data_IF_370484761500
#
_entry.id   IF_370484761500
#
_cell.length_a   1.000
_cell.length_b   1.000
_cell.length_c   1.000
_cell.angle_alpha   90.00
_cell.angle_beta   90.00
_cell.angle_gamma   90.00
#
_symmetry.space_group_name_H-M   'P 1'
#
loop_
_entity.id
_entity.type
_entity.pdbx_description
1 polymer ?
#
# COMPACT_ATOMS: atom_id res chain seq x y z
N UNK A 1 58.08 47.89 8.71
CA UNK A 1 56.96 48.37 8.16
C UNK A 1 57.26 48.05 6.57
N UNK A 2 56.09 46.73 6.41
CA UNK A 2 56.09 45.96 4.81
C UNK A 2 54.37 45.07 5.49
N UNK A 3 53.23 45.64 4.48
CA UNK A 3 52.72 44.29 3.99
C UNK A 3 52.70 43.99 2.21
N UNK A 4 53.16 42.97 1.81
CA UNK A 4 53.23 42.80 0.35
C UNK A 4 51.59 42.24 0.36
N UNK A 5 51.07 43.24 -0.72
CA UNK A 5 49.60 42.38 -1.53
C UNK A 5 49.99 41.28 -2.05
N UNK A 6 48.96 40.38 -2.03
CA UNK A 6 49.61 39.11 -3.43
C UNK A 6 47.85 38.53 -3.04
N UNK A 7 47.22 39.20 -4.36
CA UNK A 7 46.57 38.19 -5.46
C UNK A 7 45.45 36.80 -5.14
N UNK A 8 44.15 37.17 -4.97
CA UNK A 8 43.65 36.13 -5.18
C UNK A 8 43.26 34.86 -5.76
N UNK A 9 42.86 33.38 -5.33
CA UNK A 9 42.27 32.58 -6.18
C UNK A 9 41.07 32.30 -5.31
N UNK A 10 40.06 32.37 -6.08
CA UNK A 10 38.51 32.20 -5.53
C UNK A 10 38.50 30.10 -5.93
N UNK A 11 38.05 29.71 -4.84
CA UNK A 11 38.13 28.37 -4.75
C UNK A 11 36.68 27.45 -4.48
N UNK A 12 35.34 27.98 -5.29
CA UNK A 12 34.48 27.04 -4.63
C UNK A 12 35.06 25.58 -5.07
N UNK A 13 34.55 24.84 -4.21
CA UNK A 13 33.94 23.10 -4.26
C UNK A 13 33.34 22.54 -3.16
N UNK A 14 32.31 22.25 -2.85
CA UNK A 14 31.27 21.92 -1.89
C UNK A 14 31.97 20.40 -2.28
N UNK A 15 31.78 19.28 -1.65
CA UNK A 15 31.69 18.11 -1.26
C UNK A 15 30.91 17.36 -0.75
N UNK A 16 29.52 17.38 -1.23
CA UNK A 16 28.45 16.84 -0.65
C UNK A 16 28.61 15.17 -1.29
N UNK A 17 29.76 14.20 -0.76
CA UNK A 17 29.04 13.07 -0.60
C UNK A 17 27.79 12.50 -0.48
N UNK A 18 26.66 12.52 -0.91
CA UNK A 18 25.52 12.45 -0.52
C UNK A 18 25.56 10.48 -0.64
N UNK A 19 25.60 10.09 0.10
CA UNK A 19 25.65 7.95 -0.34
C UNK A 19 24.09 8.24 -0.62
N UNK A 20 23.99 7.65 -1.83
CA UNK A 20 22.91 6.80 -1.88
C UNK A 20 22.43 5.07 -1.43
N UNK A 21 22.67 5.17 -0.07
CA UNK A 21 22.04 3.86 0.26
C UNK A 21 21.02 2.93 -0.43
N UNK A 22 20.85 2.23 -1.58
CA UNK A 22 19.67 1.47 -2.04
C UNK A 22 20.01 0.61 -0.65
N UNK A 23 18.74 0.57 -0.17
CA UNK A 23 18.32 -0.15 0.67
C UNK A 23 17.78 -0.96 -0.25
N UNK A 24 17.60 -2.40 -0.80
CA UNK A 24 17.21 -3.34 -1.68
C UNK A 24 15.78 -3.27 -0.88
N UNK A 25 15.04 -3.16 -1.60
CA UNK A 25 13.57 -3.31 -0.94
C UNK A 25 13.01 -4.70 -1.47
N UNK A 26 12.29 -5.38 0.61
CA UNK A 26 12.71 -6.70 0.27
C UNK A 26 11.33 -7.08 -0.98
N UNK A 27 11.74 -8.27 -1.87
CA UNK A 27 11.13 -8.80 -2.78
C UNK A 27 10.22 -9.68 -2.49
N UNK A 28 8.99 -8.83 -2.42
CA UNK A 28 7.82 -9.07 -1.68
C UNK A 28 6.84 -9.78 -2.80
N UNK A 29 7.24 -11.31 -3.13
CA UNK A 29 6.92 -11.93 -4.63
C UNK A 29 6.40 -13.62 -3.10
N UNK A 30 5.79 -13.28 -2.12
CA UNK A 30 5.61 -13.85 -1.22
C UNK A 30 4.07 -14.50 -2.10
N UNK A 31 4.33 -15.68 -3.00
CA UNK A 31 2.72 -16.22 -3.43
C UNK A 31 1.49 -16.02 -2.72
N UNK A 32 0.63 -14.99 -3.48
CA UNK A 32 -0.11 -14.79 -2.41
C UNK A 32 -1.48 -15.62 -2.16
N UNK A 33 -1.48 -16.83 -3.19
CA UNK A 33 -1.63 -18.07 -3.75
C UNK A 33 -1.79 -18.67 -1.94
N UNK A 34 -0.50 -18.48 -1.22
CA UNK A 34 -0.49 -19.46 -0.47
C UNK A 34 -0.53 -18.46 1.28
N UNK A 35 -1.34 -17.14 0.83
CA UNK A 35 -1.61 -16.65 2.03
C UNK A 35 -3.51 -16.93 2.48
N UNK A 36 -3.34 -16.52 3.31
CA UNK A 36 -4.60 -17.20 4.58
C UNK A 36 -6.11 -15.96 3.77
N UNK A 37 -7.18 -17.02 3.53
CA UNK A 37 -8.20 -15.78 3.00
C UNK A 37 -9.16 -15.07 3.99
N UNK A 38 -9.38 -13.79 3.66
CA UNK A 38 -10.14 -13.48 5.13
C UNK A 38 -11.64 -14.42 5.06
N UNK A 39 -11.40 -14.62 6.23
CA UNK A 39 -12.97 -14.83 7.11
C UNK A 39 -14.51 -14.21 6.72
N UNK A 40 -15.30 -14.97 7.46
CA UNK A 40 -16.47 -14.23 6.95
C UNK A 40 -16.84 -13.23 7.15
N UNK A 41 -16.33 -12.37 8.67
CA UNK A 41 -16.64 -11.21 9.00
C UNK A 41 -15.63 -10.06 8.52
N UNK A 42 -14.47 -10.63 7.99
CA UNK A 42 -13.92 -10.09 7.05
C UNK A 42 -14.50 -9.56 5.75
N UNK A 43 -14.64 -10.94 5.41
CA UNK A 43 -15.44 -10.33 4.04
C UNK A 43 -16.37 -9.58 4.01
N UNK A 44 -17.38 -9.42 5.02
CA UNK A 44 -18.85 -8.92 5.56
C UNK A 44 -18.19 -7.52 5.37
N UNK A 45 -17.05 -7.10 6.56
CA UNK A 45 -16.39 -5.90 6.73
C UNK A 45 -15.97 -5.27 5.23
N UNK A 46 -15.28 -5.82 4.82
CA UNK A 46 -14.62 -5.61 3.26
C UNK A 46 -15.51 -4.83 2.25
N UNK A 47 -16.46 -6.14 2.42
CA UNK A 47 -17.90 -5.71 1.57
C UNK A 47 -18.64 -4.16 2.05
N UNK A 48 -18.99 -4.47 3.05
CA UNK A 48 -19.31 -2.76 3.15
C UNK A 48 -18.40 -1.57 2.95
N UNK A 49 -16.69 -1.49 3.30
CA UNK A 49 -15.79 -0.94 3.56
C UNK A 49 -15.68 -0.67 1.74
N UNK A 50 -15.55 -1.32 0.76
CA UNK A 50 -15.18 -1.70 -0.45
C UNK A 50 -16.27 -0.71 -0.82
N UNK A 51 -17.67 -1.31 -0.92
CA UNK A 51 -18.83 -0.15 -0.78
C UNK A 51 -18.93 1.53 -0.57
N UNK A 52 -18.73 1.45 0.34
CA UNK A 52 -18.25 3.30 1.19
C UNK A 52 -16.88 3.71 -0.03
N UNK A 53 -15.93 2.92 0.09
CA UNK A 53 -14.73 3.00 -1.31
C UNK A 53 -14.71 3.69 -2.66
N UNK A 54 -16.06 2.94 -2.99
CA UNK A 54 -16.23 2.94 -4.53
C UNK A 54 -17.67 3.62 -4.59
N UNK A 55 -18.54 4.14 -3.81
CA UNK A 55 -19.81 4.76 -3.85
C UNK A 55 -20.65 4.03 -4.28
N UNK A 56 -21.04 2.56 -3.61
CA UNK A 56 -21.89 1.91 -3.83
C UNK A 56 -21.42 0.83 -5.29
N UNK A 57 -20.51 1.57 -6.46
CA UNK A 57 -20.04 0.65 -7.17
C UNK A 57 -19.96 -0.75 -6.94
N UNK A 58 -20.28 -1.80 -7.80
CA UNK A 58 -19.05 -3.01 -7.90
C UNK A 58 -17.78 -2.95 -8.13
N UNK A 59 -17.52 -3.85 -7.24
CA UNK A 59 -16.28 -3.84 -7.34
C UNK A 59 -15.68 -5.51 -6.46
N UNK A 60 -14.75 -5.98 -7.00
CA UNK A 60 -13.90 -6.95 -6.55
C UNK A 60 -12.37 -6.98 -5.67
N UNK A 61 -12.25 -8.11 -4.74
CA UNK A 61 -11.37 -8.04 -3.82
C UNK A 61 -10.38 -9.26 -4.69
N UNK A 62 -9.33 -9.61 -3.93
CA UNK A 62 -8.08 -10.76 -4.11
C UNK A 62 -9.32 -11.43 -3.42
N UNK A 63 -8.76 -12.96 -3.81
CA UNK A 63 -9.26 -14.34 -3.21
C UNK A 63 -8.50 -14.43 -1.49
N UNK A 64 -7.67 -14.28 -1.87
CA UNK A 64 -6.61 -14.37 -0.10
C UNK A 64 -6.00 -13.02 0.06
N UNK A 65 -5.67 -12.57 1.42
CA UNK A 65 -4.88 -11.59 1.49
C UNK A 65 -2.82 -11.10 1.00
N UNK A 66 -2.72 -10.10 0.89
CA UNK A 66 -1.35 -9.93 0.11
C UNK A 66 -0.54 -10.57 0.93
N UNK A 67 -0.20 -9.98 2.03
CA UNK A 67 0.50 -10.13 3.32
C UNK A 67 -0.68 -9.96 4.28
N UNK A 68 -0.39 -11.31 5.48
CA UNK A 68 -0.54 -10.94 6.76
C UNK A 68 0.43 -11.36 7.45
N UNK A 69 0.72 -10.62 8.69
CA UNK A 69 1.20 -10.71 9.96
C UNK A 69 0.64 -9.51 11.05
N UNK A 70 0.86 -10.06 12.46
CA UNK A 70 0.85 -8.83 13.61
C UNK A 70 1.37 -7.88 13.13
N UNK A 71 2.65 -7.83 12.54
CA UNK A 71 3.09 -6.59 12.94
C UNK A 71 2.76 -5.78 11.82
N UNK A 72 2.38 -6.10 10.34
CA UNK A 72 1.70 -5.31 9.47
C UNK A 72 0.84 -5.12 8.79
N UNK A 73 -0.23 -6.00 9.50
CA UNK A 73 -1.62 -6.30 9.25
C UNK A 73 -1.77 -6.94 8.39
N UNK A 74 -2.96 -7.17 7.85
CA UNK A 74 -3.52 -7.67 7.11
C UNK A 74 -3.59 -7.54 5.70
N UNK A 75 -3.44 -7.16 4.55
CA UNK A 75 -3.73 -6.35 3.70
C UNK A 75 -4.18 -7.37 2.02
N UNK A 76 -5.45 -6.68 1.89
CA UNK A 76 -6.22 -7.00 0.65
C UNK A 76 -6.14 -6.19 -0.21
N UNK A 77 -6.31 -6.28 -1.42
CA UNK A 77 -6.61 -5.59 -2.62
C UNK A 77 -7.95 -5.35 -2.70
N UNK A 78 -8.51 -4.35 -3.50
CA UNK A 78 -9.73 -4.09 -4.05
C UNK A 78 -9.60 -3.86 -5.25
N UNK A 79 -10.58 -3.13 -6.42
CA UNK A 79 -10.45 -3.24 -7.61
C UNK A 79 -12.48 -2.83 -8.01
N UNK A 80 -12.64 -1.63 -8.58
CA UNK A 80 -13.63 -1.28 -9.46
C UNK A 80 -13.34 -0.60 -11.21
N UNK A 81 -14.49 -1.38 -12.05
CA UNK A 81 -14.17 -0.73 -13.17
C UNK A 81 -14.33 0.32 -13.54
N UNK A 82 -13.33 1.45 -14.00
CA UNK A 82 -13.39 2.64 -14.42
C UNK A 82 -13.93 3.24 -15.60
N UNK A 83 -15.23 3.86 -15.72
CA UNK A 83 -15.67 4.70 -16.76
C UNK A 83 -14.63 4.97 -17.64
N UNK A 84 -14.75 4.58 -18.85
CA UNK A 84 -13.39 4.48 -19.92
C UNK A 84 -11.85 3.67 -20.05
N UNK A 85 -12.24 2.69 -19.06
CA UNK A 85 -11.64 1.33 -19.27
C UNK A 85 -10.62 1.29 -18.05
N UNK A 86 -10.25 0.35 -17.73
CA UNK A 86 -8.86 -0.14 -17.01
C UNK A 86 -10.11 -0.38 -15.48
N UNK A 87 -9.15 0.27 -14.42
CA UNK A 87 -9.53 -0.18 -12.67
C UNK A 87 -9.21 0.68 -11.88
N UNK A 88 -9.88 1.00 -11.00
CA UNK A 88 -9.43 2.00 -9.80
C UNK A 88 -8.88 0.87 -8.77
N UNK A 89 -8.21 0.90 -8.10
CA UNK A 89 -7.15 -0.03 -7.47
C UNK A 89 -7.38 0.66 -6.21
N UNK A 90 -7.56 -0.02 -4.92
CA UNK A 90 -7.16 0.61 -3.65
C UNK A 90 -6.96 -1.12 -2.86
N UNK A 91 -5.51 -0.65 -1.39
CA UNK A 91 -5.15 -1.64 -1.21
C UNK A 91 -5.95 -1.41 0.70
N UNK A 92 -6.50 -2.04 1.21
CA UNK A 92 -6.82 -2.37 2.28
C UNK A 92 -6.22 -2.91 3.79
N UNK A 93 -5.77 -2.36 4.55
CA UNK A 93 -5.03 -3.17 5.67
C UNK A 93 -5.62 -3.43 7.06
N UNK A 94 -5.80 -4.33 7.21
CA UNK A 94 -6.92 -4.23 8.86
C UNK A 94 -5.77 -4.37 9.32
N UNK A 95 -5.42 -3.88 10.47
CA UNK A 95 -4.18 -3.89 11.67
C UNK A 95 -4.52 -5.65 12.43
N UNK A 96 -5.36 -6.08 12.61
CA UNK A 96 -5.76 -7.31 13.24
C UNK A 96 -6.92 -7.77 12.62
N UNK A 97 -6.75 -9.25 12.98
CA UNK A 97 -7.82 -10.13 12.63
C UNK A 97 -9.43 -9.67 13.00
N UNK A 98 -10.43 -10.11 12.23
CA UNK A 98 -11.73 -9.89 12.79
C UNK A 98 -12.69 -11.06 13.35
N UNK A 99 -12.32 -11.24 14.60
CA UNK A 99 -13.59 -12.31 14.84
C UNK A 99 -14.77 -12.48 15.94
N UNK A 100 -14.94 -10.88 15.99
CA UNK A 100 -16.15 -10.57 16.99
C UNK A 100 -16.94 -9.75 16.59
N UNK A 101 -17.76 -8.41 17.09
CA UNK A 101 -18.20 -7.23 16.80
C UNK A 101 -17.47 -6.20 16.70
N UNK A 102 -16.73 -5.22 15.87
CA UNK A 102 -16.32 -4.54 15.51
C UNK A 102 -16.91 -3.04 15.98
N UNK A 103 -16.05 -2.76 17.08
CA UNK A 103 -16.80 -1.70 17.55
C UNK A 103 -15.80 -0.40 16.69
N UNK A 104 -16.67 0.22 16.24
CA UNK A 104 -16.24 1.74 15.75
C UNK A 104 -15.01 2.44 15.77
N UNK A 105 -14.90 2.37 17.29
CA UNK A 105 -13.47 3.49 18.01
C UNK A 105 -12.66 2.07 17.92
N UNK A 106 -12.65 0.94 17.36
CA UNK A 106 -11.43 -0.03 17.30
C UNK A 106 -10.94 -0.12 15.82
N UNK A 107 -11.25 0.59 15.11
CA UNK A 107 -11.53 0.75 13.65
C UNK A 107 -10.04 0.88 12.98
N UNK A 108 -8.85 -0.05 13.57
CA UNK A 108 -8.02 0.54 12.41
C UNK A 108 -7.73 -0.02 10.86
N UNK A 109 -8.40 0.72 10.28
CA UNK A 109 -8.89 0.01 8.65
C UNK A 109 -7.49 1.52 7.96
N UNK A 110 -6.59 1.03 7.35
CA UNK A 110 -6.20 1.93 6.31
C UNK A 110 -6.20 1.71 4.83
N UNK A 111 -6.69 3.07 4.15
CA UNK A 111 -7.42 2.50 3.14
C UNK A 111 -6.55 3.44 2.16
N UNK A 112 -5.24 2.59 1.19
CA UNK A 112 -4.43 3.15 0.58
C UNK A 112 -4.82 3.18 -1.04
N UNK A 113 -4.97 4.36 -1.64
CA UNK A 113 -4.99 4.54 -3.13
C UNK A 113 -4.13 5.26 -3.75
N UNK A 114 -2.91 5.68 -3.17
CA UNK A 114 -1.69 6.22 -4.01
C UNK A 114 -1.43 5.13 -4.74
N UNK A 115 -0.77 5.51 -5.92
CA UNK A 115 -0.27 4.47 -7.23
C UNK A 115 0.95 3.48 -6.72
N UNK A 116 2.03 4.10 -5.66
CA UNK A 116 3.08 3.76 -5.43
C UNK A 116 2.27 2.41 -4.43
N UNK A 117 1.55 2.30 -3.77
CA UNK A 117 0.97 1.70 -2.61
C UNK A 117 0.10 0.62 -3.20
N UNK A 118 -0.84 0.96 -4.51
CA UNK A 118 -1.28 -0.06 -5.19
C UNK A 118 -1.06 -0.49 -6.30
N UNK A 119 0.63 -0.84 -6.15
CA UNK A 119 1.36 -1.26 -7.00
C UNK A 119 0.98 -3.00 -7.52
N UNK A 120 1.30 -3.21 -5.84
CA UNK A 120 1.05 -4.63 -6.12
C UNK A 120 -0.35 -5.36 -6.42
N UNK A 121 -1.84 -4.37 -6.37
CA UNK A 121 -2.77 -4.76 -6.61
C UNK A 121 -2.99 -4.74 -7.89
N UNK A 122 -2.59 -4.29 -9.34
CA UNK A 122 -2.15 -4.08 -10.66
C UNK A 122 -1.80 -5.88 -11.28
N UNK A 123 -0.56 -5.89 -10.44
CA UNK A 123 -0.46 -7.12 -11.34
C UNK A 123 -1.29 -8.83 -10.36
N UNK A 124 -2.09 -8.32 -9.62
CA UNK A 124 -3.00 -9.51 -9.27
C UNK A 124 -3.96 -10.52 -10.71
N UNK A 125 -4.18 -11.62 -10.40
CA UNK A 125 -5.31 -12.66 -11.62
C UNK A 125 -6.53 -12.92 -10.37
N UNK A 126 -6.13 -13.27 -9.35
CA UNK A 126 -7.03 -14.27 -8.47
C UNK A 126 -8.28 -13.31 -7.80
N UNK A 127 -9.09 -12.51 -8.65
CA UNK A 127 -9.93 -11.49 -8.16
C UNK A 127 -11.74 -12.65 -8.05
N UNK A 128 -11.82 -11.85 -7.30
CA UNK A 128 -13.32 -12.32 -6.82
C UNK A 128 -14.59 -11.81 -6.38
N UNK A 129 -15.63 -11.25 -7.04
CA UNK A 129 -17.00 -10.35 -6.73
C UNK A 129 -16.70 -10.74 -5.50
N UNK A 130 -16.85 -8.66 -4.82
CA UNK A 130 -17.22 -8.37 -3.32
C UNK A 130 -18.36 -8.16 -3.59
N UNK A 131 -19.35 -9.51 -2.75
CA UNK A 131 -20.64 -9.35 -2.79
C UNK A 131 -21.25 -8.66 -1.19
#
# INVERSE_FOLDING_TARGET
MTPRLSVCVLGLALGLTSGCQSVAAPSSSQDASSMEAPNALERQYLGETGHAVYRGRSFQRTRNFLFGDPSRGYAICLRSAKRGGGFDHTLLVLQRRISGAVSQVEDDVQILRAAADVGACRTRSDWVDAR
#
